data_IF_407100886420
#
_entry.id   IF_407100886420
#
_cell.length_a   1.000
_cell.length_b   1.000
_cell.length_c   1.000
_cell.angle_alpha   90.00
_cell.angle_beta   90.00
_cell.angle_gamma   90.00
#
_symmetry.space_group_name_H-M   'P 1'
#
loop_
_entity.id
_entity.type
_entity.pdbx_description
1 polymer ?
#
# COMPACT_ATOMS: atom_id res chain seq x y z
N UNK A 1 -8.17 11.67 -12.45
CA UNK A 1 -6.96 10.74 -11.87
C UNK A 1 -6.09 9.99 -12.60
N UNK A 2 -5.37 9.95 -12.70
CA UNK A 2 -4.60 8.65 -13.32
C UNK A 2 -4.41 7.59 -12.36
N UNK A 3 -4.48 6.87 -13.31
CA UNK A 3 -3.47 5.11 -12.43
C UNK A 3 -2.02 5.02 -12.56
N UNK A 4 -2.00 4.62 -11.46
CA UNK A 4 -0.53 4.19 -10.97
C UNK A 4 -0.12 3.35 -12.05
N UNK A 5 1.15 3.57 -12.23
CA UNK A 5 1.86 2.13 -13.56
C UNK A 5 1.92 0.59 -13.24
N UNK A 6 1.86 0.39 -12.32
CA UNK A 6 1.36 -1.01 -11.61
C UNK A 6 0.36 -1.60 -11.75
N UNK A 7 -0.81 -0.34 -12.06
CA UNK A 7 -1.85 -0.79 -11.90
C UNK A 7 -2.55 -0.58 -12.81
N UNK A 8 -2.26 -0.26 -14.50
CA UNK A 8 -2.56 0.13 -15.83
C UNK A 8 -3.59 -0.73 -16.26
N UNK A 9 -3.51 -1.85 -15.68
CA UNK A 9 -4.33 -3.08 -16.15
C UNK A 9 -5.76 -3.33 -15.28
N UNK A 10 -5.78 -3.15 -14.40
CA UNK A 10 -7.07 -2.71 -13.36
C UNK A 10 -7.79 -1.73 -13.70
N UNK A 11 -9.16 -2.58 -13.34
CA UNK A 11 -10.05 -0.95 -13.69
C UNK A 11 -10.08 -0.32 -12.47
N UNK A 12 -10.07 0.98 -12.55
CA UNK A 12 -10.07 2.27 -11.77
C UNK A 12 -11.13 2.77 -11.81
N UNK A 13 -11.95 2.88 -10.30
CA UNK A 13 -13.12 3.03 -9.96
C UNK A 13 -13.18 4.10 -9.38
N UNK A 14 -13.49 5.34 -9.70
CA UNK A 14 -13.93 6.53 -9.23
C UNK A 14 -15.36 6.72 -7.93
N UNK A 15 -14.42 7.45 -7.17
CA UNK A 15 -14.69 7.02 -5.26
C UNK A 15 -14.57 8.66 -4.70
N UNK A 16 -16.04 9.08 -5.32
CA UNK A 16 -16.23 10.69 -4.68
C UNK A 16 -15.59 10.45 -3.43
N UNK A 17 -15.82 9.74 -2.37
CA UNK A 17 -16.11 9.68 -0.87
C UNK A 17 -14.54 9.90 -0.74
N UNK A 18 -13.66 9.51 -1.18
CA UNK A 18 -12.53 9.28 -1.34
C UNK A 18 -11.69 9.31 -2.40
N UNK A 19 -11.69 10.60 -2.95
CA UNK A 19 -11.05 11.34 -3.92
C UNK A 19 -9.29 11.65 -4.00
N UNK A 20 -8.99 11.27 -2.71
CA UNK A 20 -7.18 11.50 -2.51
C UNK A 20 -6.89 9.56 -2.76
N UNK A 21 -8.00 9.27 -2.95
CA UNK A 21 -7.03 7.30 -2.74
C UNK A 21 -7.33 7.10 -3.90
N UNK A 22 -7.37 5.88 -4.04
CA UNK A 22 -7.57 5.03 -6.05
C UNK A 22 -8.12 3.63 -5.15
N UNK A 23 -9.31 3.60 -6.19
CA UNK A 23 -10.22 2.33 -5.93
C UNK A 23 -9.60 1.19 -6.71
N UNK A 24 -9.19 0.58 -7.06
CA UNK A 24 -9.06 -0.72 -8.03
C UNK A 24 -9.37 -1.67 -8.03
N UNK A 25 -9.88 -2.29 -9.16
CA UNK A 25 -11.07 -3.78 -8.75
C UNK A 25 -10.31 -4.25 -9.81
N UNK A 26 -10.10 -6.35 -9.19
CA UNK A 26 -9.58 -7.46 -10.42
C UNK A 26 -10.75 -7.87 -11.16
N UNK A 27 -10.63 -9.03 -11.85
CA UNK A 27 -11.64 -9.07 -12.80
C UNK A 27 -12.56 -10.42 -11.84
N UNK A 28 -11.99 -10.83 -10.77
CA UNK A 28 -12.82 -11.67 -9.71
C UNK A 28 -13.78 -10.63 -8.69
N UNK A 29 -13.78 -9.61 -8.89
CA UNK A 29 -14.87 -8.38 -8.30
C UNK A 29 -13.86 -8.02 -6.65
N UNK A 30 -13.02 -8.83 -6.58
CA UNK A 30 -12.07 -8.33 -5.54
C UNK A 30 -11.27 -6.96 -5.57
N UNK A 31 -10.82 -6.04 -4.53
CA UNK A 31 -10.83 -4.81 -4.74
C UNK A 31 -9.86 -3.99 -3.83
N UNK A 32 -9.25 -2.90 -3.95
CA UNK A 32 -8.62 -2.15 -2.68
C UNK A 32 -8.92 -0.70 -3.06
N UNK A 33 -8.49 -0.29 -1.94
CA UNK A 33 -7.66 1.19 -2.10
C UNK A 33 -6.35 1.31 -1.75
N UNK A 34 -5.51 2.03 -2.44
CA UNK A 34 -4.23 2.44 -2.28
C UNK A 34 -4.63 3.79 -1.65
N UNK A 35 -3.69 4.34 -0.51
CA UNK A 35 -3.66 5.71 -0.49
C UNK A 35 -1.83 6.47 -1.04
N UNK A 36 -1.93 7.74 -0.83
CA UNK A 36 -0.87 8.07 -1.85
C UNK A 36 0.36 8.26 -0.73
N UNK A 37 -0.14 7.98 0.98
CA UNK A 37 1.40 7.49 1.22
C UNK A 37 1.74 6.43 1.11
N UNK A 38 0.92 5.09 1.25
CA UNK A 38 1.48 4.00 0.87
C UNK A 38 2.09 3.53 -0.49
N UNK A 39 1.37 4.68 -1.45
CA UNK A 39 2.17 4.40 -2.54
C UNK A 39 3.48 5.07 -2.84
N UNK A 40 3.74 6.22 -2.18
CA UNK A 40 4.74 7.17 -2.73
C UNK A 40 5.82 5.76 -0.96
N UNK A 41 6.11 5.31 -0.48
CA UNK A 41 6.51 3.81 0.59
C UNK A 41 7.05 3.26 -0.40
N UNK A 42 5.70 2.66 -1.03
CA UNK A 42 5.98 1.48 -2.57
C UNK A 42 6.73 1.83 -3.52
N UNK A 43 6.57 3.03 -3.81
CA UNK A 43 8.00 3.87 -4.81
C UNK A 43 9.27 3.81 -4.39
N UNK A 44 9.18 4.32 -3.08
CA UNK A 44 10.73 4.16 -2.54
C UNK A 44 11.39 3.19 -2.07
N UNK A 45 10.49 1.95 -1.61
CA UNK A 45 10.79 0.74 -1.89
C UNK A 45 11.29 -0.09 -2.95
N UNK A 46 10.40 0.37 -4.28
CA UNK A 46 10.98 0.08 -5.98
C UNK A 46 12.84 0.25 -5.56
N UNK A 47 12.50 2.00 -5.60
CA UNK A 47 13.89 2.58 -5.78
C UNK A 47 15.33 2.15 -5.12
N UNK A 48 14.70 1.52 -4.29
CA UNK A 48 15.54 0.68 -2.98
C UNK A 48 15.91 -1.27 -3.28
N UNK A 49 15.00 -1.46 -3.54
CA UNK A 49 14.72 -3.07 -3.22
C UNK A 49 14.02 -3.28 -5.04
N UNK A 50 14.82 -3.39 -5.90
CA UNK A 50 13.99 -3.48 -6.84
C UNK A 50 13.65 -4.48 -7.86
N UNK A 51 14.96 -5.76 -7.20
CA UNK A 51 14.53 -7.30 -7.05
C UNK A 51 12.66 -7.68 -6.18
N UNK A 52 13.20 -6.82 -5.59
CA UNK A 52 11.83 -7.47 -4.42
C UNK A 52 10.79 -6.43 -4.67
N UNK A 53 10.26 -6.05 -5.76
CA UNK A 53 9.22 -4.96 -6.36
C UNK A 53 8.23 -6.26 -6.66
N UNK A 54 8.53 -7.09 -6.92
CA UNK A 54 7.51 -7.58 -7.62
C UNK A 54 6.98 -8.79 -7.23
N UNK A 55 7.39 -8.98 -5.27
CA UNK A 55 6.65 -10.31 -5.00
C UNK A 55 6.14 -9.30 -3.98
N UNK A 56 6.38 -8.33 -3.61
CA UNK A 56 5.19 -7.17 -2.88
C UNK A 56 4.03 -7.04 -3.38
N UNK A 57 4.49 -6.69 -5.02
CA UNK A 57 2.92 -6.11 -5.80
C UNK A 57 2.11 -7.69 -6.09
N UNK A 58 3.07 -8.80 -6.17
CA UNK A 58 2.58 -10.10 -5.95
C UNK A 58 1.44 -10.80 -4.78
N UNK A 59 2.34 -10.51 -4.18
CA UNK A 59 1.89 -10.27 -2.28
C UNK A 59 0.27 -9.71 -1.95
N UNK A 60 0.32 -8.34 -2.02
CA UNK A 60 -0.61 -7.28 -2.77
C UNK A 60 -1.64 -8.12 -3.16
N UNK A 61 -1.44 -8.49 -3.99
CA UNK A 61 -2.71 -8.98 -5.35
C UNK A 61 -3.02 -10.27 -4.45
N UNK A 62 -2.33 -11.15 -3.96
CA UNK A 62 -3.05 -12.45 -3.12
C UNK A 62 -3.62 -12.03 -1.94
N UNK A 63 -3.33 -11.39 -1.28
CA UNK A 63 -4.02 -10.48 0.04
C UNK A 63 -5.47 -10.24 -0.39
N UNK A 64 -5.41 -9.04 -1.39
CA UNK A 64 -6.67 -8.36 -2.10
C UNK A 64 -7.39 -9.57 -2.75
N UNK A 65 -7.24 -10.81 -3.33
CA UNK A 65 -7.77 -11.61 -3.96
C UNK A 65 -8.49 -12.33 -2.91
N UNK A 66 -7.67 -12.70 -1.80
CA UNK A 66 -7.99 -13.94 -0.63
C UNK A 66 -8.72 -13.18 0.58
N UNK A 67 -8.81 -11.40 0.32
CA UNK A 67 -9.73 -10.91 1.55
C UNK A 67 -10.72 -10.28 1.00
N UNK A 68 -11.15 -10.01 -0.38
CA UNK A 68 -11.92 -8.86 -1.44
C UNK A 68 -11.77 -7.75 -1.19
N UNK A 69 -11.80 -7.22 0.18
CA UNK A 69 -11.65 -5.98 0.32
C UNK A 69 -10.60 -5.44 1.35
N UNK A 70 -9.60 -4.53 0.62
CA UNK A 70 -8.35 -4.00 1.30
C UNK A 70 -8.04 -2.78 1.26
N UNK A 71 -7.50 -1.90 2.49
CA UNK A 71 -7.40 -0.75 2.14
C UNK A 71 -5.50 -0.99 2.43
N UNK A 72 -4.84 -0.30 1.41
CA UNK A 72 -3.66 0.14 1.60
C UNK A 72 -3.52 1.14 2.19
N UNK A 73 -3.16 1.29 3.37
CA UNK A 73 -2.59 2.59 4.27
C UNK A 73 -1.25 2.55 4.59
N UNK A 74 -0.99 3.72 4.50
CA UNK A 74 0.74 4.84 4.43
C UNK A 74 0.67 4.58 6.55
N UNK A 75 -0.01 4.37 7.15
CA UNK A 75 -0.23 4.43 8.59
C UNK A 75 0.47 3.81 9.34
N UNK A 76 1.41 3.95 10.39
CA UNK A 76 2.62 3.65 11.29
C UNK A 76 1.74 3.00 12.46
N UNK A 77 2.16 2.29 13.01
CA UNK A 77 1.61 2.10 14.14
C UNK A 77 1.34 2.42 15.67
N UNK A 78 2.09 3.79 15.19
CA UNK A 78 2.59 4.59 16.38
C UNK A 78 1.67 5.77 16.65
N UNK A 79 0.59 6.10 15.23
CA UNK A 79 -0.45 7.01 15.13
C UNK A 79 -1.42 6.25 15.49
N UNK A 80 -2.26 6.62 16.35
CA UNK A 80 -3.09 6.26 16.46
C UNK A 80 -4.73 6.22 15.61
N UNK A 81 -4.07 6.80 14.52
CA UNK A 81 -5.49 7.44 13.67
C UNK A 81 -5.76 6.53 12.98
N UNK A 82 -6.91 6.42 12.52
CA UNK A 82 -7.89 5.46 11.44
C UNK A 82 -7.31 6.26 9.87
N UNK A 83 -7.43 4.82 9.33
CA UNK A 83 -7.40 5.17 7.48
C UNK A 83 -7.69 6.60 6.91
N UNK A 84 -7.41 7.25 6.13
CA UNK A 84 -8.36 8.54 5.82
C UNK A 84 -8.95 8.05 4.83
N UNK A 85 -8.97 6.91 4.41
CA UNK A 85 -9.74 6.19 3.79
C UNK A 85 -11.58 5.59 4.47
N UNK A 86 -12.44 6.41 3.95
CA UNK A 86 -13.78 6.28 4.69
C UNK A 86 -14.46 5.52 4.32
N UNK A 87 -14.94 3.86 4.22
CA UNK A 87 -15.80 3.00 3.63
C UNK A 87 -16.79 2.89 4.82
N UNK A 88 -17.86 2.03 4.19
CA UNK A 88 -19.19 1.90 4.89
C UNK A 88 -19.07 0.12 4.89
N UNK A 89 -17.99 -0.20 4.22
CA UNK A 89 -17.72 -1.80 4.61
C UNK A 89 -17.15 -2.20 5.40
N UNK A 90 -17.19 -3.16 5.40
CA UNK A 90 -15.49 -4.27 6.30
C UNK A 90 -14.78 -4.01 4.97
N UNK A 91 -14.06 -3.69 5.65
CA UNK A 91 -12.21 -3.98 4.58
C UNK A 91 -11.03 -4.21 5.70
N UNK A 92 -10.53 -5.55 5.21
CA UNK A 92 -9.08 -5.24 5.75
C UNK A 92 -8.05 -3.83 5.82
N UNK A 93 -7.54 -3.64 6.74
CA UNK A 93 -6.42 -2.42 6.68
C UNK A 93 -4.96 -3.23 6.51
N UNK A 94 -3.93 -2.70 5.66
CA UNK A 94 -2.85 -3.56 5.54
C UNK A 94 -1.82 -2.08 5.41
N UNK A 95 -0.66 -2.78 6.31
CA UNK A 95 0.13 -1.08 6.18
C UNK A 95 1.30 -1.81 5.18
N UNK A 96 2.18 -1.10 5.00
CA UNK A 96 3.21 -1.60 3.75
C UNK A 96 4.06 -2.09 5.02
N UNK A 97 4.40 -1.89 5.61
CA UNK A 97 5.14 -2.98 6.97
C UNK A 97 4.55 -3.88 6.87
N UNK A 98 3.18 -4.71 7.45
CA UNK A 98 2.57 -5.67 7.70
C UNK A 98 2.84 -6.53 6.03
N UNK A 99 2.78 -5.65 4.68
CA UNK A 99 3.04 -6.80 3.78
C UNK A 99 4.72 -7.24 3.92
N UNK A 100 5.59 -6.38 4.24
CA UNK A 100 7.15 -6.72 4.01
C UNK A 100 7.46 -7.53 4.91
N UNK A 101 6.48 -7.89 6.30
CA UNK A 101 7.21 -7.91 7.27
C UNK A 101 6.39 -9.93 7.20
N UNK A 102 5.33 -9.78 6.50
CA UNK A 102 4.71 -10.97 5.80
C UNK A 102 5.72 -11.68 4.74
N UNK A 103 6.62 -11.01 3.87
CA UNK A 103 7.88 -11.41 3.36
C UNK A 103 8.85 -11.61 3.77
N UNK A 104 9.13 -11.43 5.01
CA UNK A 104 10.39 -11.25 5.84
C UNK A 104 11.62 -10.03 5.17
N UNK A 105 10.92 -9.03 4.44
CA UNK A 105 11.96 -8.22 3.86
C UNK A 105 12.06 -6.86 4.73
N UNK A 106 13.56 -7.43 5.63
CA UNK A 106 13.72 -6.02 6.60
C UNK A 106 13.99 -5.31 6.34
N UNK A 107 13.43 -3.91 6.36
CA UNK A 107 13.62 -2.40 5.63
C UNK A 107 14.44 -2.51 6.96
N UNK A 108 15.92 -2.05 6.66
CA UNK A 108 17.19 -1.31 7.36
C UNK A 108 16.76 0.04 7.48
N UNK A 109 15.76 0.84 8.29
CA UNK A 109 16.25 1.56 8.85
C UNK A 109 17.46 2.71 8.72
N UNK A 110 18.63 2.78 7.77
CA UNK A 110 19.44 3.62 8.08
C UNK A 110 18.93 5.08 8.61
N UNK A 111 18.25 4.69 9.42
CA UNK A 111 18.04 6.30 10.19
C UNK A 111 19.51 7.17 10.70
N UNK A 112 19.40 8.01 9.75
CA UNK A 112 20.90 9.34 9.78
C UNK A 112 21.14 9.02 11.41
N UNK A 113 22.02 7.94 12.50
CA UNK A 113 22.54 8.10 12.94
C UNK A 113 23.56 9.95 13.14
N UNK A 114 23.32 11.00 14.20
CA UNK A 114 23.28 11.53 13.71
C UNK A 114 25.40 12.11 14.04
N UNK A 115 25.65 11.46 13.05
CA UNK A 115 27.34 12.25 13.33
C UNK A 115 27.59 14.10 12.73
N UNK A 116 27.12 14.33 13.86
CA UNK A 116 27.93 16.00 14.53
C UNK A 116 28.50 15.46 15.20
N UNK A 117 29.41 14.49 15.07
CA UNK A 117 30.60 14.64 16.02
C UNK A 117 31.64 15.60 15.90
N UNK A 118 32.47 16.39 16.49
CA UNK A 118 33.28 17.41 16.44
C UNK A 118 33.84 18.44 15.56
#
# INVERSE_FOLDING_TARGET
MEKYLEFQNLKLIEDKKNSFCRLYEYEDGSRFYIEPIFYALLENFKVQYHQEFDIVLKKMEELVRKNKKVIFTGMDEETEDDPVTQTDEDYIILTFYDITDMLNIYINNKSRGSDYGD
#
